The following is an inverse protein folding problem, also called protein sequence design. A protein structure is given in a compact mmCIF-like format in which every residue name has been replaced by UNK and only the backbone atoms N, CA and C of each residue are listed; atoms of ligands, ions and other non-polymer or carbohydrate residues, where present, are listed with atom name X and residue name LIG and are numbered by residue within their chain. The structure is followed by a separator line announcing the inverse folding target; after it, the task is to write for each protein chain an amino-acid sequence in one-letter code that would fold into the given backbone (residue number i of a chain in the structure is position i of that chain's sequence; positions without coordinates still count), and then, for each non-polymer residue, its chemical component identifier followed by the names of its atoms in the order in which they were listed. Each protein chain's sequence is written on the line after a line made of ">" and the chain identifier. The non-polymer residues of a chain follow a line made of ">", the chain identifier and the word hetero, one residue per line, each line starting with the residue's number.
data_IF_275946561100
#
_entry.id   IF_275946561100
#
_cell.length_a   1.000
_cell.length_b   1.000
_cell.length_c   1.000
_cell.angle_alpha   90.00
_cell.angle_beta   90.00
_cell.angle_gamma   90.00
#
_symmetry.space_group_name_H-M   'P 1'
#
loop_
_entity.id
_entity.type
_entity.pdbx_description
1 polymer ?
#
# COMPACT_ATOMS: atom_id res chain seq x y z
N UNK A 1 8.64 13.65 -31.15
CA UNK A 1 9.17 12.63 -29.99
C UNK A 1 8.24 12.71 -28.81
N UNK A 2 7.72 11.89 -28.22
CA UNK A 2 7.21 12.14 -27.18
C UNK A 2 7.74 11.14 -26.03
N UNK A 3 8.10 12.49 -24.92
CA UNK A 3 9.16 11.45 -23.96
C UNK A 3 7.91 11.14 -22.99
N UNK A 4 8.24 9.72 -22.41
CA UNK A 4 7.67 9.06 -21.55
C UNK A 4 8.34 9.43 -19.80
N UNK A 5 7.97 9.93 -18.98
CA UNK A 5 8.13 10.03 -17.70
C UNK A 5 8.26 8.78 -17.27
N UNK A 6 9.39 8.84 -16.47
CA UNK A 6 9.59 7.69 -15.29
C UNK A 6 9.45 7.63 -14.18
N UNK A 7 9.10 7.03 -13.31
CA UNK A 7 9.33 7.25 -11.69
C UNK A 7 9.97 6.21 -11.13
N UNK A 8 10.27 5.58 -12.12
CA UNK A 8 11.15 4.03 -11.10
C UNK A 8 12.06 4.59 -9.44
N UNK A 9 12.89 5.91 -10.02
CA UNK A 9 13.80 6.05 -9.07
C UNK A 9 13.10 6.58 -7.82
N UNK A 10 11.76 6.89 -8.14
CA UNK A 10 10.41 7.28 -6.74
C UNK A 10 10.21 5.94 -6.25
N UNK A 11 10.14 5.17 -7.04
CA UNK A 11 9.63 3.70 -6.17
C UNK A 11 10.37 3.18 -5.79
N UNK A 12 11.39 2.89 -6.79
CA UNK A 12 13.36 2.89 -5.74
C UNK A 12 13.42 3.04 -4.22
N UNK A 13 13.24 4.36 -4.06
CA UNK A 13 13.45 5.32 -2.86
C UNK A 13 12.38 4.70 -1.58
N UNK A 14 11.18 4.84 -2.13
CA UNK A 14 10.41 4.49 -1.00
C UNK A 14 9.49 3.22 -0.82
N UNK A 15 9.62 1.93 -1.77
CA UNK A 15 9.36 0.36 -1.80
C UNK A 15 10.24 -0.60 -0.82
N UNK A 16 11.36 -0.29 -0.41
CA UNK A 16 11.93 -0.81 0.51
C UNK A 16 11.37 -0.52 1.58
N UNK A 17 11.38 0.53 2.39
CA UNK A 17 10.45 0.83 3.68
C UNK A 17 9.29 0.60 3.53
N UNK A 18 8.26 0.46 2.51
CA UNK A 18 7.61 -0.07 2.31
C UNK A 18 7.13 -1.21 2.55
N UNK A 19 7.76 -2.27 1.91
CA UNK A 19 7.84 -3.62 2.54
C UNK A 19 8.08 -3.80 3.69
N UNK A 20 9.05 -3.08 4.46
CA UNK A 20 9.38 -3.42 5.59
C UNK A 20 8.40 -3.42 6.84
N UNK A 21 7.80 -1.69 6.41
CA UNK A 21 6.82 -1.77 7.36
C UNK A 21 5.14 -2.52 7.01
N UNK A 22 5.25 -2.92 5.62
CA UNK A 22 4.47 -3.78 5.68
C UNK A 22 4.81 -5.61 6.55
N UNK A 23 6.05 -5.85 6.20
CA UNK A 23 6.20 -6.89 7.17
C UNK A 23 5.70 -6.93 8.45
N UNK A 24 5.93 -5.96 9.22
CA UNK A 24 5.58 -5.15 10.86
C UNK A 24 4.34 -5.47 10.98
N UNK A 25 3.24 -5.31 9.68
CA UNK A 25 1.88 -5.19 10.08
C UNK A 25 1.72 -6.20 10.85
N UNK A 26 0.83 -5.94 11.63
CA UNK A 26 0.14 -6.90 12.59
C UNK A 26 -1.51 -7.36 12.27
N UNK A 27 -2.01 -6.13 11.56
CA UNK A 27 -3.75 -6.11 11.20
C UNK A 27 -3.69 -5.72 9.76
N UNK A 28 -4.94 -6.27 9.01
CA UNK A 28 -5.19 -5.59 7.46
C UNK A 28 -5.07 -4.05 7.47
N UNK A 29 -5.37 -3.53 8.93
CA UNK A 29 -5.84 -1.99 9.25
C UNK A 29 -4.64 -1.61 9.20
N UNK A 30 -3.27 -2.23 9.08
CA UNK A 30 -2.46 -1.21 9.83
C UNK A 30 -1.82 -1.74 7.74
N UNK A 31 -2.23 -2.80 7.39
CA UNK A 31 -1.76 -2.54 5.38
C UNK A 31 -2.00 -1.67 5.12
N UNK A 32 -3.70 -1.29 5.51
CA UNK A 32 -4.52 -0.05 4.32
C UNK A 32 -3.38 1.39 4.92
N UNK A 33 -3.18 1.76 6.25
CA UNK A 33 -2.79 2.61 6.49
C UNK A 33 -1.31 2.62 6.04
N UNK A 34 -0.33 1.70 5.73
CA UNK A 34 0.75 2.17 5.70
C UNK A 34 0.69 1.91 3.67
N UNK A 35 0.26 1.01 3.29
CA UNK A 35 -0.58 1.76 2.00
C UNK A 35 -0.63 3.54 1.66
N UNK A 36 -1.45 3.57 2.53
CA UNK A 36 -2.10 4.69 2.23
C UNK A 36 -0.73 6.30 2.82
N UNK A 37 -0.19 5.80 3.59
CA UNK A 37 0.94 6.61 3.96
C UNK A 37 1.77 6.60 2.76
N UNK A 38 2.01 5.45 1.47
CA UNK A 38 2.88 5.06 0.88
C UNK A 38 2.69 6.04 -0.55
N UNK A 39 1.19 6.08 -1.00
CA UNK A 39 0.93 6.65 -1.66
C UNK A 39 1.02 8.22 -1.66
N UNK A 40 0.33 8.62 -0.16
CA UNK A 40 0.58 9.91 -0.63
C UNK A 40 2.39 10.85 -0.57
N UNK A 41 2.71 9.91 0.03
CA UNK A 41 4.46 10.19 -0.02
C UNK A 41 4.77 10.41 -1.60
N UNK A 42 3.77 9.29 -2.31
CA UNK A 42 4.53 8.97 -4.08
C UNK A 42 4.06 10.14 -4.70
N UNK A 43 2.62 10.21 -3.98
CA UNK A 43 1.61 11.54 -4.90
C UNK A 43 2.53 12.83 -4.49
N UNK A 44 3.10 13.25 -3.75
CA UNK A 44 3.36 14.38 -3.34
C UNK A 44 4.99 14.02 -4.12
N UNK A 45 5.54 13.11 -4.35
CA UNK A 45 7.00 13.51 -4.81
C UNK A 45 6.86 13.40 -6.53
N UNK A 46 6.23 12.85 -6.86
CA UNK A 46 5.12 12.67 -8.32
C UNK A 46 4.96 14.02 -9.09
N UNK A 47 4.17 14.65 -7.88
CA UNK A 47 3.70 16.29 -8.30
C UNK A 47 4.38 17.21 -8.01
N UNK A 48 5.55 17.17 -7.26
CA UNK A 48 6.26 17.72 -6.70
C UNK A 48 5.61 18.88 -6.20
N UNK A 49 4.17 18.22 -5.36
CA UNK A 49 3.65 19.42 -4.32
C UNK A 49 2.28 20.13 -5.13
N UNK A 50 2.36 20.30 -5.82
CA UNK A 50 1.14 20.50 -6.98
C UNK A 50 -0.40 20.00 -6.60
N UNK A 51 0.13 18.83 -6.14
CA UNK A 51 -1.61 17.97 -5.79
C UNK A 51 -1.04 17.81 -3.91
N UNK A 52 -1.82 18.68 -3.35
CA UNK A 52 -1.57 18.50 -1.82
C UNK A 52 -2.96 16.51 -1.53
N UNK A 53 -1.65 15.77 -1.64
CA UNK A 53 -2.52 14.48 -1.48
C UNK A 53 -2.61 13.86 0.25
N UNK A 54 -3.91 13.54 0.30
CA UNK A 54 -4.08 13.05 1.64
C UNK A 54 -4.29 11.63 1.70
N UNK A 55 -4.58 10.83 2.90
CA UNK A 55 -4.86 9.89 2.69
C UNK A 55 -5.48 8.90 2.39
N UNK A 56 -6.93 9.51 1.65
CA UNK A 56 -7.96 9.29 1.40
C UNK A 56 -7.64 8.66 -0.39
N UNK A 57 -6.82 9.79 -0.70
CA UNK A 57 -7.09 9.91 -2.33
C UNK A 57 -6.41 8.33 -3.00
N UNK A 58 -5.62 7.69 -2.42
CA UNK A 58 -5.51 6.30 -3.03
C UNK A 58 -5.27 5.38 -1.96
N UNK A 59 -6.78 4.68 -1.37
CA UNK A 59 -6.76 3.38 -0.60
C UNK A 59 -6.49 1.93 -1.28
N UNK A 60 -6.26 1.23 -0.35
CA UNK A 60 -6.45 -0.10 -0.46
C UNK A 60 -7.83 -0.62 -1.15
N UNK A 61 -7.83 -2.14 -2.20
CA UNK A 61 -8.80 -2.29 -2.11
C UNK A 61 -8.93 -3.76 -2.80
N UNK A 62 -8.94 -4.55 -1.67
CA UNK A 62 -7.98 -5.89 -2.08
C UNK A 62 -8.97 -6.72 -2.91
N UNK A 63 -10.54 -6.06 -3.00
CA UNK A 63 -11.65 -6.58 -3.74
C UNK A 63 -11.41 -6.36 -5.26
N UNK A 64 -10.90 -5.13 -5.15
CA UNK A 64 -11.04 -4.74 -6.60
C UNK A 64 -9.93 -5.18 -7.33
N UNK A 65 -9.86 -5.92 -8.91
CA UNK A 65 -8.30 -6.21 -10.03
C UNK A 65 -7.76 -5.13 -9.70
N UNK A 66 -7.68 -3.77 -9.62
CA UNK A 66 -6.68 -3.40 -9.38
C UNK A 66 -6.07 -3.52 -8.42
N UNK A 67 -6.69 -3.57 -7.11
CA UNK A 67 -6.63 -3.63 -5.75
C UNK A 67 -6.08 -2.13 -5.43
N UNK A 68 -6.65 -1.53 -5.42
CA UNK A 68 -6.69 0.39 -5.14
C UNK A 68 -7.64 0.98 -5.66
N UNK A 69 -8.10 1.78 -5.43
CA UNK A 69 -9.14 2.53 -5.81
C UNK A 69 -8.71 4.28 -5.18
N UNK A 70 -8.62 4.92 -6.50
CA UNK A 70 -8.41 7.14 -6.62
C UNK A 70 -9.91 7.30 -6.14
N UNK A 71 -9.57 7.92 -4.98
CA UNK A 71 -10.30 9.47 -5.34
C UNK A 71 -10.82 10.38 -6.31
N UNK A 72 -12.15 10.81 -5.73
CA UNK A 72 -12.86 11.27 -7.46
C UNK A 72 -11.88 13.06 -7.58
N UNK A 73 -11.64 13.76 -5.93
CA UNK A 73 -10.34 14.16 -6.05
C UNK A 73 -8.73 14.50 -7.05
N UNK A 74 -8.56 13.34 -6.85
CA UNK A 74 -7.33 12.86 -7.39
C UNK A 74 -7.75 12.92 -8.98
N UNK A 75 -9.05 12.04 -9.05
CA UNK A 75 -9.14 11.17 -10.70
C UNK A 75 -9.28 12.88 -11.53
N UNK A 76 -10.02 14.07 -10.48
CA UNK A 76 -10.42 15.12 -11.25
C UNK A 76 -9.23 16.14 -11.68
N UNK A 77 -7.80 15.82 -11.38
CA UNK A 77 -6.91 16.57 -10.74
C UNK A 77 -6.12 16.58 -12.22
N UNK A 78 -5.82 17.21 -13.37
CA UNK A 78 -5.58 16.93 -14.65
C UNK A 78 -4.21 16.41 -15.02
N UNK A 79 -3.12 16.72 -14.29
CA UNK A 79 -2.11 16.34 -13.97
C UNK A 79 -1.97 14.57 -13.77
N UNK A 80 -2.86 14.19 -13.33
CA UNK A 80 -2.79 12.81 -12.65
C UNK A 80 -3.43 12.10 -13.86
N UNK A 81 -4.06 12.35 -14.39
CA UNK A 81 -4.81 11.67 -16.18
C UNK A 81 -3.48 11.60 -16.69
N UNK A 82 -3.36 12.62 -17.25
CA UNK A 82 -2.09 12.86 -18.06
C UNK A 82 -0.72 11.68 -17.27
N UNK A 83 -0.56 11.90 -16.42
CA UNK A 83 0.64 10.99 -16.26
C UNK A 83 -0.06 9.02 -16.05
N UNK A 84 -1.02 9.60 -15.27
CA UNK A 84 -1.25 7.90 -16.10
C UNK A 84 -1.39 7.23 -17.17
N UNK A 85 -1.44 7.98 -18.07
CA UNK A 85 -1.86 7.16 -19.58
C UNK A 85 0.08 7.34 -20.31
N UNK A 86 0.93 8.52 -19.54
CA UNK A 86 2.00 9.37 -20.84
C UNK A 86 3.35 8.56 -19.77
N UNK A 87 3.11 8.04 -18.39
CA UNK A 87 4.12 7.47 -17.29
C UNK A 87 4.10 6.10 -16.48
N UNK A 88 5.21 5.61 -16.25
CA UNK A 88 4.52 4.23 -15.53
C UNK A 88 4.30 4.76 -14.36
N UNK A 89 3.76 5.60 -13.80
CA UNK A 89 2.62 5.74 -12.38
C UNK A 89 1.58 4.76 -12.18
N UNK A 90 1.14 4.02 -13.28
CA UNK A 90 0.19 3.43 -12.86
C UNK A 90 0.65 2.07 -12.71
N UNK A 91 1.78 1.74 -13.18
CA UNK A 91 2.10 0.40 -13.29
C UNK A 91 3.35 0.46 -11.84
N UNK A 92 3.62 1.42 -11.54
CA UNK A 92 4.38 1.61 -10.21
C UNK A 92 3.11 1.20 -9.05
N UNK A 93 1.87 2.67 -9.35
CA UNK A 93 1.02 2.04 -7.96
C UNK A 93 -0.09 0.84 -7.96
N UNK A 94 0.37 -0.09 -9.05
CA UNK A 94 0.24 -1.67 -9.01
C UNK A 94 0.78 -2.18 -8.06
N UNK A 95 2.09 -2.21 -8.48
CA UNK A 95 3.01 -3.22 -7.80
C UNK A 95 2.83 -2.55 -6.48
N UNK A 96 2.88 -1.36 -5.52
CA UNK A 96 2.48 -1.24 -4.62
C UNK A 96 1.60 -2.05 -3.72
N UNK A 97 0.52 -1.73 -4.46
CA UNK A 97 -0.88 -2.44 -4.53
C UNK A 97 -0.93 -3.75 -4.23
N UNK A 98 -0.28 -4.32 -5.23
CA UNK A 98 0.32 -5.89 -5.07
C UNK A 98 0.86 -6.09 -3.94
N UNK A 99 1.99 -5.94 -3.94
CA UNK A 99 2.64 -5.69 -2.44
C UNK A 99 1.81 -5.95 -1.39
N UNK A 100 0.79 -5.06 -1.12
CA UNK A 100 -0.16 -4.58 0.12
C UNK A 100 -0.90 -5.62 0.08
N UNK A 101 -2.04 -5.98 -1.08
CA UNK A 101 -2.93 -6.87 -0.85
C UNK A 101 -2.27 -7.93 -0.47
N UNK A 102 -1.08 -8.56 -1.14
CA UNK A 102 -0.61 -10.20 -0.54
C UNK A 102 -0.64 -9.92 0.50
N UNK A 103 0.25 -9.25 1.59
CA UNK A 103 0.44 -8.81 3.09
C UNK A 103 -1.47 -9.15 3.22
N UNK A 104 -2.52 -8.07 3.27
CA UNK A 104 -3.57 -7.92 3.62
C UNK A 104 -4.18 -9.66 3.70
N UNK A 105 -4.07 -10.12 2.49
CA UNK A 105 -4.43 -11.47 2.58
C UNK A 105 -3.88 -12.67 3.27
N UNK A 106 -2.46 -12.17 3.78
CA UNK A 106 -2.05 -12.91 4.39
C UNK A 106 -2.32 -12.52 5.77
N UNK A 107 -2.43 -12.06 6.21
CA UNK A 107 -3.22 -10.90 7.40
C UNK A 107 -4.73 -11.73 8.06
N UNK A 108 -5.37 -11.00 6.95
CA UNK A 108 -6.56 -11.92 7.17
C UNK A 108 -6.82 -13.30 7.24
N UNK A 109 -6.32 -14.18 6.75
CA UNK A 109 -6.13 -15.78 6.50
C UNK A 109 -5.59 -16.01 7.75
N UNK A 110 -4.92 -15.42 8.34
CA UNK A 110 -4.45 -15.38 9.97
C UNK A 110 -4.37 -14.84 11.30
N UNK A 111 -5.80 -14.53 11.38
CA UNK A 111 -5.68 -13.79 12.26
C UNK A 111 -5.35 -14.46 14.13
N UNK A 112 -5.18 -15.59 13.87
CA UNK A 112 -5.12 -16.22 15.35
C UNK A 112 -3.68 -16.16 15.50
N UNK A 113 -2.85 -16.26 14.48
CA UNK A 113 -1.22 -15.81 14.34
C UNK A 113 -0.95 -14.43 14.99
N UNK A 114 -1.80 -13.52 14.69
CA UNK A 114 -1.71 -12.17 14.93
C UNK A 114 -2.34 -11.80 16.66
N UNK A 115 -3.00 -12.47 16.78
CA UNK A 115 -3.92 -12.51 18.44
C UNK A 115 -2.42 -13.69 18.76
N UNK A 116 -1.56 -14.58 18.82
CA UNK A 116 -0.96 -15.03 19.31
C UNK A 116 0.33 -14.53 19.52
N UNK A 117 0.93 -13.71 19.09
CA UNK A 117 1.83 -12.65 19.02
C UNK A 117 1.47 -11.79 19.85
N UNK A 118 0.31 -11.15 20.03
CA UNK A 118 -0.46 -10.22 20.80
C UNK A 118 -0.42 -10.81 22.22
N UNK A 119 -0.58 -12.13 22.32
CA UNK A 119 -0.98 -12.89 24.04
C UNK A 119 0.09 -14.09 23.77
N UNK A 120 1.69 -13.79 24.33
CA UNK A 120 2.37 -14.85 24.23
C UNK A 120 1.98 -16.22 25.05
N UNK A 121 1.20 -17.43 24.66
CA UNK A 121 0.82 -18.00 25.32
C UNK A 121 2.36 -19.34 25.75
N UNK A 122 1.59 -19.34 27.23
CA UNK A 122 2.75 -20.81 27.51
C UNK A 122 2.11 -21.96 27.10
N UNK A 123 1.28 -22.01 26.74
CA UNK A 123 0.25 -22.02 26.59
C UNK A 123 0.53 -22.93 26.13
N UNK A 124 0.13 -23.27 26.34
CA UNK A 124 -0.13 -23.44 25.62
C UNK A 124 0.72 -24.34 25.36
N UNK A 125 0.71 -24.86 26.22
CA UNK A 125 0.12 -24.31 26.26
C UNK A 125 0.20 -24.57 25.41
N UNK A 126 0.68 -25.36 26.50
CA UNK A 126 0.23 -25.28 25.90
C UNK A 126 0.35 -25.49 25.76
N UNK A 127 0.26 -25.86 26.25
CA UNK A 127 -0.27 -25.54 25.67
C UNK A 127 -0.32 -25.66 25.06
N UNK A 128 0.24 -26.61 25.56
CA UNK A 128 -0.42 -26.09 25.10
C UNK A 128 -0.96 -25.67 25.41
N UNK A 129 -0.78 -26.17 25.28
CA UNK A 129 -1.48 -25.69 24.76
C UNK A 129 -1.83 -25.64 24.50
N UNK A 130 -1.66 -25.99 24.38
CA UNK A 130 -2.04 -24.77 24.48
C UNK A 130 -1.74 -24.76 24.17
N UNK A 131 -1.64 -25.71 24.63
CA UNK A 131 -2.10 -25.38 23.82
C UNK A 131 -2.29 -24.71 23.72
#
# INVERSE_FOLDING_TARGET
>A
MSMQHSFTRIENDLLPAFRLNLGLAESTEDVRKFFSYAMTDLLSKVFEGRFPAAYEDLTLAPAEDKGFAASARLQAFPEFEAMWTASDLSAIIGRFAGVAVNRYRHLEKNPDKTESKMYPTPDRVGQGKQP
#
